data_IF_480525895191
#
_entry.id   IF_480525895191
#
_cell.length_a   1.000
_cell.length_b   1.000
_cell.length_c   1.000
_cell.angle_alpha   90.00
_cell.angle_beta   90.00
_cell.angle_gamma   90.00
#
_symmetry.space_group_name_H-M   'P 1'
#
loop_
_entity.id
_entity.type
_entity.pdbx_description
1 polymer ?
#
# COMPACT_ATOMS: atom_id res chain seq x y z
N UNK A 1 25.88 5.26 -5.84
CA UNK A 1 24.68 5.15 -6.89
C UNK A 1 23.62 5.18 -6.24
N UNK A 2 22.86 4.38 -5.96
CA UNK A 2 21.71 3.89 -5.30
C UNK A 2 21.18 5.20 -4.00
N UNK A 3 22.22 5.64 -3.46
CA UNK A 3 21.56 6.74 -2.68
C UNK A 3 21.39 7.94 -3.80
N UNK A 4 22.07 8.26 -4.74
CA UNK A 4 21.87 9.27 -5.80
C UNK A 4 20.17 9.04 -6.67
N UNK A 5 20.00 7.67 -6.84
CA UNK A 5 18.71 7.33 -7.19
C UNK A 5 17.27 7.75 -6.21
N UNK A 6 18.07 7.15 -5.02
CA UNK A 6 16.74 7.79 -4.25
C UNK A 6 16.56 9.27 -4.20
N UNK A 7 17.95 9.76 -3.66
CA UNK A 7 17.50 11.28 -3.48
C UNK A 7 16.76 12.08 -5.13
N UNK A 8 17.14 11.81 -6.50
CA UNK A 8 15.95 11.94 -7.46
C UNK A 8 14.64 11.04 -7.46
N UNK A 9 14.20 10.22 -6.32
CA UNK A 9 12.90 9.67 -6.67
C UNK A 9 12.45 10.43 -5.81
N UNK A 10 12.96 11.02 -4.78
CA UNK A 10 12.47 11.69 -3.60
C UNK A 10 11.82 13.15 -4.35
N UNK A 11 12.88 13.50 -5.05
CA UNK A 11 12.67 14.99 -5.93
C UNK A 11 11.46 14.94 -6.76
N UNK A 12 11.05 13.68 -7.51
CA UNK A 12 9.96 13.37 -8.90
C UNK A 12 9.14 12.87 -7.66
N UNK A 13 8.64 12.56 -6.98
CA UNK A 13 7.80 12.04 -5.92
C UNK A 13 6.44 13.67 -5.78
N UNK A 14 8.21 14.36 -5.21
CA UNK A 14 6.76 15.61 -4.89
C UNK A 14 6.66 16.18 -6.40
N UNK A 15 6.73 15.80 -7.31
CA UNK A 15 6.13 16.77 -8.65
C UNK A 15 5.33 15.93 -9.24
N UNK A 16 4.77 14.74 -8.60
CA UNK A 16 4.21 14.03 -9.58
C UNK A 16 2.71 14.27 -8.94
N UNK A 17 1.58 14.36 -10.21
CA UNK A 17 0.08 14.50 -9.80
C UNK A 17 -0.29 13.16 -9.18
N UNK A 18 0.08 12.21 -9.56
CA UNK A 18 -0.55 10.65 -9.38
C UNK A 18 -0.66 10.18 -7.81
N UNK A 19 -1.31 10.01 -7.84
CA UNK A 19 -1.44 9.27 -5.77
C UNK A 19 -0.55 8.13 -5.84
N UNK A 20 -0.73 7.21 -7.09
CA UNK A 20 -0.50 6.00 -7.33
C UNK A 20 0.85 6.07 -7.81
N UNK A 21 1.37 7.07 -8.21
CA UNK A 21 2.91 6.81 -8.58
C UNK A 21 3.44 7.56 -6.96
N UNK A 22 3.22 8.34 -6.30
CA UNK A 22 3.68 8.71 -5.20
C UNK A 22 3.80 7.42 -4.21
N UNK A 23 2.63 6.45 -4.25
CA UNK A 23 2.90 5.48 -3.63
C UNK A 23 3.81 4.60 -3.83
N UNK A 24 3.97 4.39 -5.07
CA UNK A 24 4.99 3.70 -5.80
C UNK A 24 6.84 4.42 -4.89
N UNK A 25 6.52 4.93 -5.15
CA UNK A 25 7.76 5.93 -5.12
C UNK A 25 8.23 5.96 -3.94
N UNK A 26 6.96 6.12 -2.98
CA UNK A 26 7.26 5.60 -1.53
C UNK A 26 7.55 4.71 -0.63
N UNK A 27 7.14 3.73 -1.30
CA UNK A 27 7.41 2.26 -1.09
C UNK A 27 9.00 2.13 -1.43
N UNK A 28 8.94 2.41 -2.78
CA UNK A 28 10.73 2.43 -2.73
C UNK A 28 11.52 3.20 -2.35
N UNK A 29 11.07 3.81 -1.90
CA UNK A 29 12.20 5.06 -0.56
C UNK A 29 11.99 4.30 0.64
N UNK A 30 10.90 3.43 1.19
CA UNK A 30 10.86 2.54 2.53
C UNK A 30 11.68 1.23 2.32
N UNK A 31 11.79 0.48 0.40
CA UNK A 31 12.31 -0.67 0.71
C UNK A 31 14.31 -0.53 0.36
N UNK A 32 14.44 1.14 -0.14
CA UNK A 32 15.76 1.74 0.29
C UNK A 32 16.64 1.97 1.75
N UNK A 33 15.56 2.14 2.29
CA UNK A 33 15.95 2.37 3.51
C UNK A 33 15.66 1.03 4.67
N UNK A 34 15.31 -0.13 4.20
CA UNK A 34 15.13 -1.51 5.06
C UNK A 34 16.41 -2.01 4.23
N UNK A 35 16.79 -1.87 3.21
CA UNK A 35 17.81 -2.70 2.64
C UNK A 35 19.04 -1.93 3.26
N UNK A 36 19.10 -0.34 3.40
CA UNK A 36 20.81 0.58 3.60
C UNK A 36 20.14 1.12 4.90
N UNK A 37 20.71 0.42 5.85
CA UNK A 37 20.25 0.27 7.69
C UNK A 37 20.94 1.53 7.82
N UNK A 38 21.86 1.61 7.29
CA UNK A 38 23.49 3.20 7.64
C UNK A 38 22.74 4.18 7.16
N UNK A 39 22.39 4.10 6.10
CA UNK A 39 21.26 5.46 6.05
C UNK A 39 20.10 5.72 6.46
N UNK A 40 20.38 6.09 7.64
CA UNK A 40 18.88 6.44 8.26
C UNK A 40 17.99 7.62 7.88
N UNK A 41 18.62 7.94 6.97
CA UNK A 41 17.30 9.20 6.73
C UNK A 41 16.42 8.59 5.75
N UNK A 42 15.86 7.35 5.12
CA UNK A 42 15.55 6.97 3.90
C UNK A 42 14.25 6.39 4.81
N UNK A 43 14.49 5.66 5.79
CA UNK A 43 13.26 4.92 6.23
C UNK A 43 12.16 5.83 6.63
N UNK A 44 12.66 6.83 7.99
CA UNK A 44 12.07 8.05 8.54
C UNK A 44 11.23 9.05 7.78
N UNK A 45 11.75 9.24 6.44
CA UNK A 45 11.48 9.78 5.26
C UNK A 45 9.98 8.85 4.22
N UNK A 46 10.63 8.01 4.11
CA UNK A 46 9.22 6.76 3.37
C UNK A 46 8.04 6.87 4.17
N UNK A 47 8.09 6.72 5.55
CA UNK A 47 7.22 6.28 6.67
C UNK A 47 6.29 7.31 6.52
N UNK A 48 6.45 8.68 6.88
CA UNK A 48 5.80 10.37 6.95
C UNK A 48 5.50 10.25 5.90
N UNK A 49 6.10 9.91 4.31
CA UNK A 49 5.79 10.45 3.14
C UNK A 49 4.16 9.50 3.16
N UNK A 50 4.65 7.87 3.76
CA UNK A 50 3.05 7.19 3.57
C UNK A 50 2.20 7.75 4.66
N UNK A 51 2.28 8.31 5.62
CA UNK A 51 1.15 8.64 6.47
C UNK A 51 0.74 10.35 5.74
N UNK A 52 1.37 10.92 4.96
CA UNK A 52 0.82 12.29 4.44
C UNK A 52 -0.11 11.47 3.53
N UNK A 53 -0.05 10.41 2.70
CA UNK A 53 -0.83 9.90 1.50
C UNK A 53 -1.85 9.38 1.95
N UNK A 54 -1.75 8.47 3.02
CA UNK A 54 -3.18 8.02 3.70
C UNK A 54 -3.73 9.17 4.32
N UNK A 55 -3.28 10.43 4.80
CA UNK A 55 -4.02 11.11 5.24
C UNK A 55 -5.31 11.27 3.81
N UNK A 56 -4.63 11.95 2.70
CA UNK A 56 -4.67 12.76 1.40
C UNK A 56 -5.70 11.18 1.30
N UNK A 57 -5.87 10.21 0.63
CA UNK A 57 -6.16 9.56 0.33
C UNK A 57 -7.09 8.68 0.62
N UNK A 58 -7.29 8.53 2.44
CA UNK A 58 -8.33 7.49 2.93
C UNK A 58 -9.00 8.16 3.98
N UNK A 59 -10.57 7.60 3.40
CA UNK A 59 -11.06 8.71 4.52
C UNK A 59 -11.33 8.00 6.26
N UNK A 60 -12.11 8.11 7.33
CA UNK A 60 -11.64 7.95 8.28
C UNK A 60 -12.11 6.36 9.09
N UNK A 61 -12.46 5.60 7.89
CA UNK A 61 -12.75 4.26 7.83
C UNK A 61 -11.86 3.69 7.45
N UNK A 62 -11.17 4.74 6.52
CA UNK A 62 -10.06 4.01 6.20
C UNK A 62 -10.22 2.93 4.31
N UNK A 63 -11.37 4.05 4.02
CA UNK A 63 -12.12 3.58 2.85
C UNK A 63 -11.47 4.56 1.71
N UNK A 64 -10.64 4.19 0.30
CA UNK A 64 -10.34 5.40 -0.82
C UNK A 64 -11.54 6.73 -0.50
N UNK A 65 -11.16 7.95 -0.93
CA UNK A 65 -11.79 8.38 -0.45
C UNK A 65 -12.62 8.92 -2.15
N UNK A 66 -11.94 8.38 -3.00
CA UNK A 66 -12.36 7.86 -4.34
C UNK A 66 -13.63 7.62 -4.68
N UNK A 67 -13.78 6.36 -3.64
CA UNK A 67 -14.38 4.95 -3.85
C UNK A 67 -14.00 4.02 -4.97
N UNK A 68 -13.21 4.36 -4.92
CA UNK A 68 -12.82 3.18 -6.67
C UNK A 68 -12.37 1.90 -5.94
N UNK A 69 -12.65 1.01 -5.95
CA UNK A 69 -12.26 -0.30 -5.84
C UNK A 69 -10.81 -0.86 -5.92
N UNK A 70 -10.50 -0.47 -7.43
CA UNK A 70 -9.53 -0.50 -8.21
C UNK A 70 -8.33 0.07 -7.56
N UNK A 71 -8.47 1.54 -6.88
CA UNK A 71 -7.87 2.30 -6.08
C UNK A 71 -7.55 1.60 -4.04
N UNK A 72 -8.95 0.99 -3.82
CA UNK A 72 -8.52 -0.06 -2.90
C UNK A 72 -7.87 -1.15 -3.03
N UNK A 73 -7.86 -1.95 -3.48
CA UNK A 73 -7.05 -3.10 -4.16
C UNK A 73 -5.95 -2.93 -4.49
N UNK A 74 -5.08 -1.48 -5.11
CA UNK A 74 -4.25 -0.96 -5.24
C UNK A 74 -3.14 -0.43 -3.93
N UNK A 75 -3.95 0.01 -3.57
CA UNK A 75 -3.66 0.25 -1.78
C UNK A 75 -3.34 -0.76 -0.84
N UNK A 76 -4.33 -1.60 -1.17
CA UNK A 76 -4.01 -2.82 0.12
C UNK A 76 -3.13 -3.62 -0.21
N UNK A 77 -2.48 -3.63 -1.77
CA UNK A 77 -1.65 -4.28 -2.47
C UNK A 77 -0.24 -3.77 -2.14
N UNK A 78 -0.01 -2.81 -1.91
CA UNK A 78 1.18 -2.16 -1.96
C UNK A 78 1.71 -1.92 -0.43
N UNK A 79 0.51 -1.98 0.64
CA UNK A 79 0.98 -1.72 1.88
C UNK A 79 1.05 -3.38 3.06
N UNK A 80 0.20 -4.18 2.19
CA UNK A 80 1.13 -5.90 2.03
C UNK A 80 2.78 -5.85 2.17
N UNK A 81 2.92 -5.28 0.51
CA UNK A 81 3.93 -5.87 0.23
C UNK A 81 5.15 -4.70 1.28
N UNK A 82 4.24 -3.84 1.45
CA UNK A 82 5.54 -2.96 2.62
C UNK A 82 5.19 -3.73 4.10
N UNK A 83 4.78 -4.21 4.36
CA UNK A 83 4.84 -4.77 5.42
C UNK A 83 5.35 -6.67 5.51
N UNK A 84 5.66 -6.76 4.66
CA UNK A 84 5.80 -8.21 4.60
C UNK A 84 7.68 -7.72 4.06
N UNK A 85 8.11 -6.53 3.37
CA UNK A 85 9.54 -6.39 3.74
C UNK A 85 9.76 -6.05 4.75
N UNK A 86 9.54 -5.35 5.73
CA UNK A 86 9.55 -5.16 7.17
C UNK A 86 9.72 -6.70 8.14
N UNK A 87 8.75 -7.42 7.79
CA UNK A 87 8.96 -8.69 8.43
C UNK A 87 10.60 -9.36 7.53
N UNK A 88 10.70 -9.40 6.91
CA UNK A 88 12.01 -10.01 6.04
C UNK A 88 13.37 -9.73 6.55
N UNK A 89 12.94 -8.43 6.60
CA UNK A 89 14.19 -7.50 7.52
C UNK A 89 14.19 -7.20 8.79
N UNK A 90 13.33 -7.94 9.74
CA UNK A 90 13.26 -8.01 11.29
C UNK A 90 13.48 -6.88 11.74
N UNK A 91 13.07 -5.97 11.10
CA UNK A 91 12.41 -4.76 11.62
C UNK A 91 11.16 -4.60 12.24
N UNK A 92 10.40 -3.95 13.49
CA UNK A 92 9.29 -3.91 13.85
C UNK A 92 8.40 -3.23 13.05
N UNK A 93 7.49 -3.62 12.56
CA UNK A 93 5.96 -2.71 11.52
C UNK A 93 5.89 -1.87 12.73
N UNK A 94 5.73 -0.88 11.73
CA UNK A 94 4.85 0.61 12.19
C UNK A 94 3.37 0.03 12.74
N UNK A 95 2.38 0.05 13.88
CA UNK A 95 1.53 0.19 13.82
C UNK A 95 0.73 1.16 12.92
N UNK A 96 1.05 2.00 12.96
CA UNK A 96 -0.44 2.31 11.55
C UNK A 96 0.07 2.06 9.98
N UNK A 97 0.75 1.14 9.70
CA UNK A 97 0.93 0.09 8.67
C UNK A 97 -0.11 -1.35 9.03
N UNK A 98 0.14 -1.65 10.04
CA UNK A 98 -1.01 -2.73 10.51
C UNK A 98 -2.38 -2.25 10.26
N UNK A 99 -2.45 -0.84 11.01
CA UNK A 99 -3.95 -0.43 11.20
C UNK A 99 -4.62 -0.17 9.69
N UNK A 100 -3.51 0.51 9.14
CA UNK A 100 -3.84 1.03 7.52
C UNK A 100 -4.36 -0.35 6.53
N UNK A 101 -3.77 -1.63 7.05
CA UNK A 101 -4.11 -2.69 6.25
C UNK A 101 -5.53 -3.49 6.56
N UNK A 102 -5.57 -3.42 7.67
CA UNK A 102 -6.72 -3.84 8.64
C UNK A 102 -8.13 -3.10 8.01
N UNK A 103 -8.12 -1.76 8.00
CA UNK A 103 -9.43 -1.20 7.13
C UNK A 103 -9.55 -0.90 6.08
N UNK A 104 -8.69 -1.48 4.96
CA UNK A 104 -8.28 -1.49 3.74
C UNK A 104 -8.70 -3.06 3.82
N UNK A 105 -8.50 -3.60 4.19
CA UNK A 105 -8.90 -5.18 4.11
C UNK A 105 -10.61 -5.46 4.50
N UNK A 106 -10.74 -4.98 5.59
CA UNK A 106 -11.74 -4.94 5.70
C UNK A 106 -12.93 -4.48 4.66
N UNK A 107 -12.78 -2.98 4.55
CA UNK A 107 -13.37 -2.86 3.32
C UNK A 107 -13.17 -3.32 2.10
N UNK A 108 -12.43 -3.80 1.73
CA UNK A 108 -12.15 -5.13 0.76
C UNK A 108 -12.62 -6.70 0.62
N UNK A 109 -12.86 -7.04 1.90
CA UNK A 109 -13.50 -7.94 2.52
C UNK A 109 -15.21 -7.97 2.29
N UNK A 110 -16.00 -7.00 2.84
CA UNK A 110 -17.13 -6.33 2.64
C UNK A 110 -17.70 -5.82 1.22
N UNK A 111 -16.98 -5.53 0.79
CA UNK A 111 -17.23 -5.64 -1.25
C UNK A 111 -17.44 -6.74 -1.58
N UNK A 112 -16.46 -7.44 -1.26
CA UNK A 112 -16.19 -9.39 -2.24
C UNK A 112 -17.64 -9.82 -1.37
N UNK A 113 -18.03 -9.63 -0.55
CA UNK A 113 -19.20 -10.39 0.06
C UNK A 113 -20.44 -10.12 -0.12
N UNK A 114 -20.47 -8.21 -0.54
CA UNK A 114 -21.64 -7.79 -1.06
C UNK A 114 -21.80 -7.87 -2.47
N UNK A 115 -20.68 -7.99 -3.37
CA UNK A 115 -20.89 -7.68 -4.56
C UNK A 115 -20.43 -9.33 -5.40
N UNK A 116 -19.82 -9.90 -4.62
CA UNK A 116 -19.45 -11.15 -5.71
C UNK A 116 -18.61 -10.96 -7.16
N UNK A 117 -19.07 -11.42 -8.07
CA UNK A 117 -19.31 -11.61 -9.56
C UNK A 117 -19.36 -9.78 -10.22
N UNK A 118 -20.01 -9.36 -9.28
CA UNK A 118 -20.44 -8.13 -10.05
C UNK A 118 -19.79 -6.64 -9.57
N UNK A 119 -18.19 -6.88 -8.86
CA UNK A 119 -17.22 -5.93 -8.86
C UNK A 119 -16.54 -5.58 -9.79
N UNK A 120 -18.11 -4.31 -11.03
CA UNK A 120 -17.44 -3.95 -11.81
C UNK A 120 -17.76 -2.42 -11.16
N UNK A 121 -18.08 -2.56 -10.34
CA UNK A 121 -17.87 -0.81 -9.67
C UNK A 121 -17.14 -0.20 -9.39
N UNK A 122 -17.49 1.17 -9.18
CA UNK A 122 -15.87 1.89 -9.73
C UNK A 122 -14.78 2.05 -10.41
N UNK A 123 -14.60 1.25 -11.67
CA UNK A 123 -13.84 1.08 -12.76
C UNK A 123 -13.01 -0.29 -12.30
N UNK A 124 -13.72 -1.12 -11.66
CA UNK A 124 -12.70 -2.56 -11.13
C UNK A 124 -13.39 -3.36 -12.03
N UNK A 125 -12.22 -4.42 -12.35
CA UNK A 125 -12.86 -5.85 -13.47
C UNK A 125 -12.77 -7.11 -12.66
N UNK A 126 -13.62 -8.38 -13.23
CA UNK A 126 -13.43 -9.51 -12.47
C UNK A 126 -12.08 -10.24 -12.13
N UNK A 127 -11.01 -9.59 -13.42
CA UNK A 127 -9.96 -10.41 -13.51
C UNK A 127 -8.53 -9.98 -12.55
N UNK A 128 -8.81 -8.30 -11.92
CA UNK A 128 -8.39 -7.87 -11.07
C UNK A 128 -8.74 -8.46 -9.55
N UNK A 129 -9.89 -8.98 -9.54
CA UNK A 129 -10.00 -9.38 -8.42
C UNK A 129 -9.47 -10.64 -8.04
N UNK A 130 -9.87 -11.34 -8.95
CA UNK A 130 -9.33 -12.83 -9.04
C UNK A 130 -7.71 -12.89 -8.60
N UNK A 131 -6.53 -11.90 -9.41
CA UNK A 131 -5.48 -11.79 -9.35
C UNK A 131 -4.81 -11.44 -7.85
N UNK A 132 -5.89 -10.70 -7.47
CA UNK A 132 -5.66 -9.99 -5.99
C UNK A 132 -5.66 -11.21 -5.32
N UNK A 133 -7.08 -12.07 -5.51
CA UNK A 133 -6.89 -13.11 -4.57
C UNK A 133 -5.88 -14.23 -4.32
N UNK A 134 -5.83 -14.58 -5.39
CA UNK A 134 -4.40 -15.27 -5.68
C UNK A 134 -3.26 -14.55 -5.07
N UNK A 135 -3.04 -13.60 -4.97
CA UNK A 135 -1.83 -12.71 -4.85
C UNK A 135 -1.83 -13.15 -2.74
N UNK A 136 -3.42 -12.43 -2.25
CA UNK A 136 -3.17 -13.03 -1.22
C UNK A 136 -3.11 -14.44 -0.12
N UNK A 137 -3.59 -15.29 -1.12
CA UNK A 137 -3.71 -16.36 -0.96
C UNK A 137 -1.87 -17.29 -0.97
N UNK A 138 -1.31 -16.57 -2.17
CA UNK A 138 0.26 -16.81 -1.82
C UNK A 138 0.62 -16.41 -0.72
N UNK A 139 0.39 -15.30 0.11
CA UNK A 139 1.03 -14.09 1.56
C UNK A 139 0.04 -15.68 2.64
N UNK A 140 -0.90 -16.39 2.27
CA UNK A 140 -1.43 -16.67 3.09
C UNK A 140 -2.32 -16.29 4.10
N UNK A 141 -2.57 -15.45 2.75
CA UNK A 141 -3.81 -14.51 3.81
C UNK A 141 -5.24 -15.16 2.96
N UNK A 142 -6.21 -14.75 3.78
CA UNK A 142 -7.40 -14.55 3.80
C UNK A 142 -8.55 -14.00 4.09
N UNK A 143 -9.43 -13.58 3.22
CA UNK A 143 -10.30 -12.36 3.80
C UNK A 143 -10.68 -12.26 4.79
N UNK A 144 -10.63 -13.69 5.69
CA UNK A 144 -11.32 -13.82 7.05
C UNK A 144 -9.89 -13.06 8.04
N UNK A 145 -9.04 -13.26 7.98
CA UNK A 145 -7.27 -12.55 8.35
C UNK A 145 -7.17 -11.40 7.88
N UNK A 146 -8.23 -10.07 6.95
CA UNK A 146 -7.32 -9.13 6.82
C UNK A 146 -8.05 -8.12 8.05
#
# INVERSE_FOLDING_TARGET
>A
MVQKQANHLINEINKSKFVEDKLIGCASIILVGLCYQDEKKYLPYGLNLLKKISKITLDNSGFPKSRSIKQLIFYLKYYILIREWFKESQINIPEHINETIYYLGQGYAFVWQNLKSDILYNGNNISDNNNFDNYLQRLGLSLIHI
#
